data_IF_159375082410
#
_entry.id   IF_159375082410
#
_cell.length_a   1.000
_cell.length_b   1.000
_cell.length_c   1.000
_cell.angle_alpha   90.00
_cell.angle_beta   90.00
_cell.angle_gamma   90.00
#
_symmetry.space_group_name_H-M   'P 1'
#
loop_
_entity.id
_entity.type
_entity.pdbx_description
1 polymer ?
#
# COMPACT_ATOMS: atom_id res chain seq x y z
N UNK A 1 19.14 5.32 1.71
CA UNK A 1 18.37 5.22 0.44
C UNK A 1 17.70 3.81 0.39
N UNK A 2 16.34 3.85 0.33
CA UNK A 2 15.74 2.31 0.21
C UNK A 2 16.02 1.77 -0.47
N UNK A 3 16.89 1.18 -1.89
CA UNK A 3 16.94 1.06 -3.16
C UNK A 3 17.82 0.56 -3.80
N UNK A 4 18.86 -0.46 -3.38
CA UNK A 4 20.03 -0.27 -3.71
C UNK A 4 20.19 -1.04 -4.95
N UNK A 5 20.35 -0.04 -5.95
CA UNK A 5 20.41 -0.66 -7.35
C UNK A 5 22.11 -0.90 -7.93
N UNK A 6 22.22 -2.58 -7.89
CA UNK A 6 23.51 -2.67 -8.56
C UNK A 6 23.36 -3.32 -9.93
N UNK A 7 23.99 -2.57 -10.83
CA UNK A 7 24.16 -2.42 -12.13
C UNK A 7 24.56 -3.91 -12.89
N UNK A 8 24.45 -4.72 -13.35
CA UNK A 8 24.48 -6.01 -13.53
C UNK A 8 24.49 -6.20 -15.40
N UNK A 9 25.66 -6.09 -16.08
CA UNK A 9 25.04 -6.02 -17.57
C UNK A 9 24.43 -7.70 -17.88
N UNK A 10 23.18 -7.77 -17.68
CA UNK A 10 22.27 -8.87 -17.83
C UNK A 10 20.90 -8.23 -18.19
N UNK A 11 20.65 -9.19 -19.86
CA UNK A 11 19.77 -8.37 -20.78
C UNK A 11 18.33 -8.42 -19.74
N UNK A 12 17.85 -9.12 -19.14
CA UNK A 12 16.97 -9.05 -18.54
C UNK A 12 17.18 -8.07 -17.53
N UNK A 13 17.70 -7.55 -17.06
CA UNK A 13 17.96 -6.26 -16.33
C UNK A 13 17.95 -5.35 -17.25
N UNK A 14 18.54 -5.31 -18.62
CA UNK A 14 18.26 -3.75 -19.31
C UNK A 14 16.88 -3.53 -19.91
N UNK A 15 16.52 -4.78 -20.33
CA UNK A 15 15.05 -4.91 -20.72
C UNK A 15 14.16 -4.66 -20.11
N UNK A 16 13.72 -4.62 -18.95
CA UNK A 16 13.64 -4.04 -17.44
C UNK A 16 13.43 -2.87 -17.41
N UNK A 17 14.91 -2.17 -16.94
CA UNK A 17 15.06 -1.31 -17.41
C UNK A 17 14.59 0.47 -17.75
N UNK A 18 14.09 -0.73 -19.37
CA UNK A 18 14.15 0.18 -20.32
C UNK A 18 12.90 0.34 -20.30
N UNK A 19 12.19 -0.66 -19.89
CA UNK A 19 10.52 -0.93 -20.20
C UNK A 19 10.16 0.06 -18.92
N UNK A 20 10.87 0.10 -17.13
CA UNK A 20 10.61 1.06 -16.63
C UNK A 20 10.55 2.52 -16.90
N UNK A 21 11.68 2.77 -17.66
CA UNK A 21 11.88 4.01 -18.45
C UNK A 21 10.61 4.66 -18.94
N UNK A 22 10.39 3.61 -19.89
CA UNK A 22 9.00 3.98 -20.88
C UNK A 22 7.34 4.15 -19.48
N UNK A 23 7.78 3.39 -18.82
CA UNK A 23 6.61 3.67 -17.99
C UNK A 23 6.34 4.44 -16.96
N UNK A 24 7.65 5.27 -16.80
CA UNK A 24 8.52 6.55 -16.59
C UNK A 24 7.53 8.15 -17.30
N UNK A 25 7.14 8.02 -18.55
CA UNK A 25 6.58 8.70 -19.27
C UNK A 25 5.53 9.74 -19.15
N UNK A 26 5.45 10.33 -19.29
CA UNK A 26 4.18 11.43 -18.98
C UNK A 26 2.95 10.85 -18.62
N UNK A 27 2.32 10.59 -20.04
CA UNK A 27 1.34 9.91 -20.43
C UNK A 27 0.98 8.52 -19.74
N UNK A 28 2.20 7.53 -19.31
CA UNK A 28 2.06 6.41 -19.13
C UNK A 28 2.12 6.59 -17.87
N UNK A 29 2.55 7.36 -16.65
CA UNK A 29 2.22 7.68 -15.60
C UNK A 29 1.32 8.45 -15.37
N UNK A 30 0.43 9.30 -15.94
CA UNK A 30 -0.76 9.59 -15.40
C UNK A 30 -1.39 8.30 -15.83
N UNK A 31 -1.69 7.18 -16.55
CA UNK A 31 -2.36 5.93 -16.90
C UNK A 31 -1.91 4.92 -15.42
N UNK A 32 -0.59 4.81 -15.17
CA UNK A 32 -0.44 4.18 -14.13
C UNK A 32 -1.22 4.37 -12.75
N UNK A 33 -1.06 5.53 -12.62
CA UNK A 33 -1.51 6.51 -11.16
C UNK A 33 -3.10 5.97 -11.53
N UNK A 34 -3.86 6.30 -11.90
CA UNK A 34 -4.80 5.86 -12.50
C UNK A 34 -5.39 4.43 -12.14
N UNK A 35 -4.77 3.65 -12.69
CA UNK A 35 -4.97 2.28 -11.84
C UNK A 35 -4.64 2.07 -11.14
N UNK A 36 -3.54 2.61 -10.55
CA UNK A 36 -3.20 2.20 -9.28
C UNK A 36 -4.28 2.68 -8.05
N UNK A 37 -4.36 4.23 -8.68
CA UNK A 37 -5.68 4.71 -7.03
C UNK A 37 -6.89 4.15 -7.51
N UNK A 38 -7.43 3.19 -8.87
CA UNK A 38 -8.48 1.96 -8.79
C UNK A 38 -8.50 0.91 -8.27
N UNK A 39 -7.43 0.35 -8.44
CA UNK A 39 -6.76 -0.61 -7.42
C UNK A 39 -7.05 -0.62 -6.10
N UNK A 40 -6.10 0.35 -5.68
CA UNK A 40 -6.17 0.83 -4.38
C UNK A 40 -7.52 1.02 -3.65
N UNK A 41 -8.77 1.73 -3.96
CA UNK A 41 -9.91 1.83 -3.78
C UNK A 41 -10.76 0.80 -3.87
N UNK A 42 -10.38 0.14 -5.06
CA UNK A 42 -11.42 -1.29 -4.41
C UNK A 42 -10.62 -2.55 -3.93
N UNK A 43 -9.66 -2.47 -3.47
CA UNK A 43 -8.69 -3.33 -2.12
C UNK A 43 -9.39 -2.83 -0.89
N UNK A 44 -9.21 -1.39 -0.51
CA UNK A 44 -9.94 -0.66 0.90
C UNK A 44 -11.57 -1.06 0.82
N UNK A 45 -12.00 -0.87 -0.44
CA UNK A 45 -13.41 -1.51 -0.43
C UNK A 45 -13.61 -3.33 0.09
N UNK A 46 -12.74 -3.67 -0.44
CA UNK A 46 -12.89 -5.25 -0.46
C UNK A 46 -12.29 -5.77 0.98
N UNK A 47 -11.56 -4.92 1.85
CA UNK A 47 -10.75 -5.06 3.18
C UNK A 47 -12.03 -4.95 4.04
N UNK A 48 -12.80 -3.66 4.01
CA UNK A 48 -13.69 -3.16 4.46
C UNK A 48 -14.95 -4.13 4.81
N UNK A 49 -15.50 -4.74 3.31
CA UNK A 49 -16.45 -5.49 3.66
C UNK A 49 -15.96 -6.90 3.75
N UNK A 50 -15.00 -7.42 3.77
CA UNK A 50 -14.52 -8.72 4.29
C UNK A 50 -14.22 -8.89 5.79
N UNK A 51 -13.61 -7.61 6.66
CA UNK A 51 -13.76 -7.06 7.67
C UNK A 51 -15.28 -7.14 8.48
N UNK A 52 -16.22 -6.55 7.86
CA UNK A 52 -17.71 -6.85 7.83
C UNK A 52 -18.74 -8.21 8.10
N UNK A 53 -17.77 -9.09 7.08
CA UNK A 53 -18.75 -9.92 7.25
C UNK A 53 -17.74 -11.06 7.66
N UNK A 54 -17.09 -10.62 8.10
CA UNK A 54 -16.15 -11.79 9.23
C UNK A 54 -15.61 -12.02 10.68
N UNK A 55 -16.08 -10.17 10.69
CA UNK A 55 -15.85 -9.86 12.08
C UNK A 55 -14.31 -9.64 12.71
N UNK A 56 -13.17 -10.13 11.50
CA UNK A 56 -11.84 -9.97 11.61
C UNK A 56 -10.97 -8.96 12.35
N UNK A 57 -10.23 -9.24 13.66
CA UNK A 57 -10.01 -7.97 13.78
C UNK A 57 -8.10 -8.10 14.05
N UNK A 58 -7.27 -7.03 13.54
CA UNK A 58 -6.37 -6.89 13.55
C UNK A 58 -5.34 -5.72 13.95
N UNK A 59 -5.91 -5.35 14.74
CA UNK A 59 -5.52 -3.93 15.01
C UNK A 59 -5.55 -3.08 14.63
N UNK A 60 -6.61 -2.48 13.43
CA UNK A 60 -6.72 -1.89 12.96
C UNK A 60 -7.68 -0.42 13.72
N UNK A 61 -6.85 0.33 13.33
CA UNK A 61 -7.57 2.29 13.57
C UNK A 61 -8.21 2.56 12.05
N UNK A 62 -9.30 3.04 12.65
CA UNK A 62 -9.80 3.85 11.46
C UNK A 62 -9.87 5.43 11.77
N UNK A 63 -8.88 5.87 11.86
CA UNK A 63 -9.05 7.66 12.35
C UNK A 63 -7.79 7.91 11.62
N UNK A 64 -7.80 7.46 10.06
CA UNK A 64 -7.01 8.37 9.09
C UNK A 64 -5.42 7.95 9.22
N UNK A 65 -4.62 8.33 8.24
CA UNK A 65 -3.02 8.09 8.35
C UNK A 65 -2.97 9.80 8.55
N UNK A 66 -1.90 10.17 9.62
CA UNK A 66 -1.50 11.71 9.71
C UNK A 66 0.31 11.18 9.52
N UNK A 67 0.54 11.93 8.38
CA UNK A 67 1.81 11.97 7.52
C UNK A 67 2.41 13.31 7.87
N UNK A 68 3.14 13.28 8.44
CA UNK A 68 3.87 15.04 8.96
C UNK A 68 5.46 15.11 8.64
N UNK A 69 5.85 16.27 8.03
CA UNK A 69 7.61 16.56 7.49
C UNK A 69 7.89 17.81 8.57
N UNK A 70 9.49 17.17 8.25
CA UNK A 70 10.54 18.34 8.85
C UNK A 70 11.49 18.83 8.23
N UNK A 71 11.13 18.79 6.85
CA UNK A 71 11.75 18.96 5.79
C UNK A 71 10.91 20.36 5.11
N UNK A 72 10.65 21.44 4.74
CA UNK A 72 9.87 22.41 3.25
C UNK A 72 10.44 22.52 2.14
N UNK A 73 10.93 21.68 1.63
CA UNK A 73 10.85 20.86 0.24
C UNK A 73 10.40 19.30 0.22
N UNK A 74 10.04 18.83 1.29
CA UNK A 74 9.42 17.27 1.29
C UNK A 74 8.29 17.67 1.97
N UNK A 75 7.22 18.50 2.47
CA UNK A 75 6.40 19.07 2.62
C UNK A 75 5.69 20.00 1.33
N UNK A 76 6.52 20.38 0.26
CA UNK A 76 6.12 21.15 -0.83
C UNK A 76 5.66 20.30 -2.20
N UNK A 77 6.85 19.15 -2.02
CA UNK A 77 6.83 17.99 -2.84
C UNK A 77 5.27 17.28 -2.00
N UNK A 78 5.23 16.71 -1.37
CA UNK A 78 4.10 16.15 -0.60
C UNK A 78 2.50 17.33 -0.67
N UNK A 79 2.47 18.25 -0.92
CA UNK A 79 1.02 19.24 -1.33
C UNK A 79 1.15 18.84 -2.64
N UNK A 80 1.62 18.98 -3.73
CA UNK A 80 1.98 18.75 -5.09
C UNK A 80 1.21 17.52 -4.89
N UNK A 81 1.89 16.61 -4.62
CA UNK A 81 1.15 14.98 -4.84
C UNK A 81 -0.12 14.56 -4.17
N UNK A 82 -0.07 15.43 -2.90
CA UNK A 82 -1.97 15.38 -2.69
C UNK A 82 -2.63 16.51 -3.38
N UNK A 83 -2.70 17.41 -4.12
CA UNK A 83 -3.34 18.10 -5.47
C UNK A 83 -3.18 16.86 -6.54
N UNK A 84 -2.38 16.44 -6.62
CA UNK A 84 -2.91 15.44 -8.08
C UNK A 84 -3.61 14.33 -7.73
N UNK A 85 -3.39 13.56 -6.44
CA UNK A 85 -4.09 12.17 -5.96
C UNK A 85 -5.74 12.94 -5.70
N UNK A 86 -5.72 14.35 -5.33
CA UNK A 86 -7.08 14.78 -5.27
C UNK A 86 -8.02 14.85 -6.58
N UNK A 87 -7.51 14.72 -8.19
CA UNK A 87 -7.90 14.82 -9.26
C UNK A 87 -8.33 13.32 -9.38
N UNK A 88 -7.79 12.22 -8.82
CA UNK A 88 -8.23 10.85 -9.28
C UNK A 88 -9.01 10.42 -7.50
N UNK A 89 -9.64 11.56 -6.80
CA UNK A 89 -10.76 11.07 -5.82
C UNK A 89 -10.06 10.63 -4.64
N UNK A 90 -8.44 10.70 -4.25
CA UNK A 90 -8.12 10.26 -3.35
C UNK A 90 -8.16 11.47 -1.81
N UNK A 91 -8.96 11.59 -1.14
CA UNK A 91 -8.83 12.71 -0.03
C UNK A 91 -7.52 12.60 0.35
N UNK A 92 -6.74 13.33 0.68
CA UNK A 92 -5.57 13.70 1.33
C UNK A 92 -5.41 15.51 1.59
N UNK A 93 -5.95 15.70 2.85
CA UNK A 93 -5.70 16.98 3.26
C UNK A 93 -4.39 17.70 3.60
N UNK A 94 -4.22 18.46 3.46
CA UNK A 94 -2.82 19.25 3.99
C UNK A 94 -3.22 20.10 4.60
N UNK A 95 -2.37 20.05 5.93
CA UNK A 95 -2.37 20.33 6.90
C UNK A 95 -1.07 21.14 7.38
N UNK A 96 -1.40 22.64 8.25
CA UNK A 96 -0.76 23.31 9.08
C UNK A 96 -0.08 22.55 10.04
N UNK A 97 1.49 22.95 10.98
CA UNK A 97 1.92 22.59 11.86
C UNK A 97 0.79 22.20 13.53
N UNK A 98 -0.10 23.42 13.08
CA UNK A 98 -0.96 23.89 14.59
C UNK A 98 -1.75 22.80 14.61
N UNK A 99 -2.22 22.72 12.60
CA UNK A 99 -3.90 21.80 12.84
C UNK A 99 -3.09 20.18 13.48
N UNK A 100 -1.83 19.84 12.41
CA UNK A 100 -1.12 18.38 12.54
C UNK A 100 -1.60 18.14 14.16
N UNK A 101 -0.43 19.01 14.99
CA UNK A 101 -0.58 18.76 16.95
C UNK A 101 -1.93 19.07 17.21
N UNK A 102 -2.83 19.73 16.35
CA UNK A 102 -4.47 19.09 17.03
C UNK A 102 -4.82 17.91 16.81
N UNK A 103 -4.31 17.30 15.70
CA UNK A 103 -4.70 15.89 15.43
C UNK A 103 -4.25 15.14 16.38
N UNK A 104 -2.67 15.08 16.38
CA UNK A 104 -1.79 14.29 16.96
C UNK A 104 -1.17 15.14 18.51
N UNK A 105 -1.24 15.08 19.46
CA UNK A 105 -0.60 16.22 20.49
C UNK A 105 1.08 15.64 20.79
N UNK A 106 1.31 14.49 20.63
CA UNK A 106 2.56 14.24 20.69
C UNK A 106 3.87 15.18 19.72
N UNK A 107 3.18 15.26 18.65
CA UNK A 107 4.04 16.12 17.85
C UNK A 107 4.34 17.74 18.41
N UNK A 108 3.76 18.15 19.32
CA UNK A 108 4.21 18.94 20.25
C UNK A 108 5.68 19.32 20.17
N UNK A 109 5.92 18.15 21.25
CA UNK A 109 7.32 18.59 21.20
C UNK A 109 8.56 18.46 20.03
N UNK A 110 8.09 18.55 18.73
CA UNK A 110 9.04 18.80 17.36
C UNK A 110 8.23 20.62 16.68
N UNK A 111 7.56 21.15 17.37
CA UNK A 111 6.42 22.49 16.59
C UNK A 111 7.59 22.93 16.10
N UNK A 112 9.06 23.28 16.62
CA UNK A 112 9.42 24.29 15.61
C UNK A 112 10.69 23.61 14.75
N UNK A 113 10.08 22.46 14.50
CA UNK A 113 11.01 21.57 13.41
C UNK A 113 9.47 20.96 12.61
N UNK A 114 8.16 21.38 12.50
CA UNK A 114 7.70 20.69 11.89
C UNK A 114 7.04 21.72 10.60
N UNK A 115 7.48 21.19 9.61
CA UNK A 115 6.97 22.05 8.24
C UNK A 115 5.40 22.14 7.98
N UNK A 116 4.89 20.85 8.44
CA UNK A 116 3.61 20.64 7.92
C UNK A 116 2.78 19.24 7.61
N UNK A 117 1.57 19.13 7.67
CA UNK A 117 1.50 17.40 7.69
C UNK A 117 0.71 16.76 6.49
N UNK A 118 0.26 16.22 6.03
CA UNK A 118 -0.60 15.94 5.12
C UNK A 118 -1.81 14.64 6.00
N UNK A 119 -3.17 14.60 5.74
CA UNK A 119 -3.76 13.50 6.62
C UNK A 119 -4.87 13.00 5.40
N UNK A 120 -4.86 11.21 5.31
CA UNK A 120 -5.89 10.76 4.76
C UNK A 120 -6.88 10.04 5.75
N UNK A 121 -7.79 10.69 5.52
CA UNK A 121 -8.89 10.45 6.55
C UNK A 121 -9.51 8.99 6.00
N UNK A 122 -9.37 8.51 5.36
CA UNK A 122 -9.97 7.29 4.84
C UNK A 122 -9.03 5.99 5.05
N UNK A 123 -7.66 6.29 5.19
CA UNK A 123 -6.68 5.51 5.30
C UNK A 123 -6.77 4.56 6.84
N UNK A 124 -6.30 3.34 6.69
CA UNK A 124 -6.51 2.46 7.86
C UNK A 124 -5.27 1.70 8.13
N UNK A 125 -4.30 2.13 9.43
CA UNK A 125 -3.48 0.79 9.61
C UNK A 125 -3.61 -0.15 10.06
N UNK A 126 -3.28 -1.40 10.21
CA UNK A 126 -3.61 -3.15 11.12
C UNK A 126 -1.91 -3.37 10.67
N UNK A 127 -2.17 -4.31 11.83
CA UNK A 127 -1.08 -5.54 11.48
C UNK A 127 -1.42 -6.86 10.87
N UNK A 128 -0.78 -6.59 10.07
CA UNK A 128 -0.93 -7.45 8.58
C UNK A 128 -0.48 -8.90 9.29
N UNK A 129 0.35 -9.86 10.11
CA UNK A 129 0.27 -10.71 10.34
C UNK A 129 -0.80 -11.20 11.25
N UNK A 130 -1.66 -10.37 12.28
CA UNK A 130 -3.20 -10.52 12.92
C UNK A 130 -3.83 -10.72 11.72
N UNK A 131 -4.13 -9.86 10.73
CA UNK A 131 -5.06 -10.25 9.56
C UNK A 131 -4.85 -11.05 8.90
N UNK A 132 -3.61 -11.61 8.60
CA UNK A 132 -3.18 -13.16 8.02
C UNK A 132 -3.51 -14.69 8.64
N UNK A 133 -3.25 -14.27 10.11
CA UNK A 133 -3.72 -15.63 11.05
C UNK A 133 -5.21 -16.06 11.39
N UNK A 134 -5.48 -14.63 11.51
CA UNK A 134 -6.83 -14.62 11.62
C UNK A 134 -8.15 -14.93 10.42
N UNK A 135 -7.48 -14.62 9.42
CA UNK A 135 -8.03 -14.93 8.20
C UNK A 135 -7.90 -16.19 8.09
N UNK A 136 -6.75 -16.80 7.74
CA UNK A 136 -6.61 -18.21 7.81
C UNK A 136 -7.66 -19.29 8.95
N UNK A 137 -7.96 -18.34 10.37
CA UNK A 137 -8.32 -19.24 10.86
C UNK A 137 -9.98 -18.92 10.44
N UNK A 138 -10.81 -18.23 9.99
CA UNK A 138 -11.78 -18.17 9.43
C UNK A 138 -11.84 -18.90 7.85
N UNK A 139 -10.94 -19.10 7.25
CA UNK A 139 -11.23 -19.99 5.94
C UNK A 139 -11.10 -21.66 6.77
N UNK A 140 -9.89 -21.83 7.64
CA UNK A 140 -10.18 -22.63 8.18
C UNK A 140 -11.65 -23.53 9.02
N UNK A 141 -12.24 -22.42 9.51
CA UNK A 141 -13.48 -22.71 9.86
C UNK A 141 -14.54 -22.82 9.18
N UNK A 142 -14.36 -22.78 7.72
CA UNK A 142 -15.27 -22.61 6.60
C UNK A 142 -14.88 -23.91 5.66
N UNK A 143 -13.72 -24.79 6.67
CA UNK A 143 -13.35 -25.97 5.93
C UNK A 143 -12.30 -26.07 4.42
N UNK A 144 -11.69 -24.96 5.00
CA UNK A 144 -10.04 -24.72 3.88
C UNK A 144 -9.26 -25.39 4.85
N UNK A 145 -8.55 -26.56 4.11
CA UNK A 145 -7.00 -26.81 4.14
C UNK A 145 -5.86 -26.29 4.41
N UNK A 146 -5.25 -26.19 5.24
CA UNK A 146 -3.70 -25.78 4.91
C UNK A 146 -2.71 -26.27 5.29
N UNK A 147 -1.71 -26.62 4.24
CA UNK A 147 -0.63 -27.19 4.50
C UNK A 147 0.49 -26.43 4.60
N UNK A 148 0.80 -25.91 5.61
CA UNK A 148 2.36 -25.39 5.95
C UNK A 148 3.58 -25.98 5.83
N UNK A 149 4.61 -25.18 5.50
CA UNK A 149 6.02 -26.11 5.64
C UNK A 149 5.82 -26.78 4.24
N UNK A 150 5.08 -26.90 3.22
CA UNK A 150 5.26 -27.47 1.50
C UNK A 150 6.18 -26.48 1.00
N UNK A 151 6.69 -27.00 0.39
CA UNK A 151 7.70 -26.42 -0.82
C UNK A 151 7.18 -26.95 -1.87
N UNK A 152 6.34 -25.63 -2.71
CA UNK A 152 5.91 -26.03 -3.87
C UNK A 152 7.28 -25.85 -5.15
N UNK A 153 7.20 -26.87 -5.87
CA UNK A 153 8.48 -26.87 -7.06
C UNK A 153 7.75 -26.37 -8.30
N UNK A 154 6.45 -26.97 -8.15
CA UNK A 154 6.19 -26.93 -9.91
C UNK A 154 4.51 -26.44 -9.94
N UNK A 155 4.25 -25.48 -10.80
CA UNK A 155 2.70 -25.89 -10.87
C UNK A 155 2.32 -26.88 -11.84
N UNK A 156 1.24 -28.07 -12.07
CA UNK A 156 1.06 -28.84 -12.70
C UNK A 156 0.16 -28.23 -13.80
N UNK A 157 0.01 -27.70 -15.04
CA UNK A 157 -0.45 -27.26 -16.06
C UNK A 157 -1.40 -28.09 -17.09
N UNK A 158 -2.52 -27.94 -17.36
CA UNK A 158 -3.80 -28.81 -18.04
C UNK A 158 -4.10 -27.61 -18.53
N UNK A 159 -4.19 -28.08 -19.97
CA UNK A 159 -5.47 -27.46 -21.08
C UNK A 159 -5.14 -25.96 -20.68
N UNK A 160 -4.47 -25.48 -20.21
CA UNK A 160 -4.37 -23.87 -19.91
C UNK A 160 -4.42 -23.31 -18.36
N UNK A 161 -4.84 -24.47 -17.75
CA UNK A 161 -5.15 -24.35 -16.28
C UNK A 161 -4.18 -24.92 -15.08
N UNK A 162 -4.14 -24.24 -13.84
CA UNK A 162 -2.89 -25.30 -13.17
C UNK A 162 -3.82 -25.92 -12.66
N UNK A 163 -4.11 -27.12 -12.69
CA UNK A 163 -4.47 -28.61 -12.18
C UNK A 163 -4.18 -29.06 -11.13
N UNK A 164 -3.09 -28.63 -10.66
CA UNK A 164 -2.76 -29.15 -9.35
C UNK A 164 -1.05 -28.63 -9.07
N UNK A 165 0.12 -28.62 -7.85
CA UNK A 165 0.58 -28.29 -7.46
C UNK A 165 1.59 -29.56 -7.07
N UNK A 166 2.64 -29.43 -7.63
CA UNK A 166 4.34 -30.59 -7.19
C UNK A 166 4.47 -29.80 -5.92
N UNK A 167 4.37 -30.82 -4.48
CA UNK A 167 5.21 -30.39 -3.38
C UNK A 167 6.29 -31.24 -3.60
N UNK A 168 7.75 -30.44 -2.74
CA UNK A 168 8.87 -31.07 -2.74
C UNK A 168 8.64 -31.85 -1.41
#
# INVERSE_FOLDING_TARGET
>A
APLLFRPKLKWHQLSWGMRFLVECLPWRFRHNIREMVNLGLYSRQSLQELRAETGIEYDQLTRGILQFYTSDDDFRAARQASALLKRYGIERDVKTAEEAIAIEPALHHIRDRLAGATYAPTDEPGDALKFSQNLAAVCAARGVQFKYGAMIEANEPDAGRVSGMRPW
#
